data_IF_229167941230
#
_entry.id   IF_229167941230
#
_cell.length_a   1.000
_cell.length_b   1.000
_cell.length_c   1.000
_cell.angle_alpha   90.00
_cell.angle_beta   90.00
_cell.angle_gamma   90.00
#
_symmetry.space_group_name_H-M   'P 1'
#
loop_
_entity.id
_entity.type
_entity.pdbx_description
1 polymer ?
#
# COMPACT_ATOMS: atom_id res chain seq x y z
N UNK A 1 -58.59 7.76 37.42
CA UNK A 1 -57.48 6.11 37.16
C UNK A 1 -56.73 7.17 36.14
N UNK A 2 -55.53 7.65 36.69
CA UNK A 2 -54.40 8.06 36.31
C UNK A 2 -54.24 7.76 34.83
N UNK A 3 -54.17 8.27 33.69
CA UNK A 3 -53.24 7.83 32.11
C UNK A 3 -52.05 7.80 32.53
N UNK A 4 -51.88 5.92 32.07
CA UNK A 4 -50.04 5.71 32.11
C UNK A 4 -49.01 6.71 31.45
N UNK A 5 -48.24 7.18 31.19
CA UNK A 5 -47.27 7.95 30.82
C UNK A 5 -46.88 6.90 29.41
N UNK A 6 -46.49 7.62 28.35
CA UNK A 6 -45.61 6.34 27.18
C UNK A 6 -44.18 6.40 27.64
N UNK A 7 -43.64 4.77 27.70
CA UNK A 7 -42.21 4.33 27.86
C UNK A 7 -41.44 5.80 26.81
N UNK A 8 -40.43 5.96 26.95
CA UNK A 8 -39.71 6.43 25.84
C UNK A 8 -38.51 5.17 25.95
N UNK A 9 -38.66 5.06 24.59
CA UNK A 9 -37.47 4.11 23.97
C UNK A 9 -36.11 4.51 23.81
N UNK A 10 -35.48 4.65 24.50
CA UNK A 10 -34.17 4.73 24.46
C UNK A 10 -33.65 4.04 23.06
N UNK A 11 -33.56 4.85 21.93
CA UNK A 11 -32.92 4.51 20.97
C UNK A 11 -31.21 4.08 21.31
N UNK A 12 -30.90 2.66 21.29
CA UNK A 12 -29.67 2.11 21.61
C UNK A 12 -29.16 2.28 19.94
N UNK A 13 -28.56 3.15 20.24
CA UNK A 13 -27.52 3.19 18.88
C UNK A 13 -26.49 2.14 18.81
N UNK A 14 -26.94 1.93 17.91
CA UNK A 14 -26.21 0.43 17.21
C UNK A 14 -24.69 1.59 16.51
N UNK A 15 -23.99 1.66 17.10
CA UNK A 15 -22.44 2.42 16.81
C UNK A 15 -21.87 0.96 16.08
N UNK A 16 -21.93 0.49 14.60
CA UNK A 16 -21.52 -0.06 13.90
C UNK A 16 -20.20 -0.16 13.82
N UNK A 17 -19.24 -1.14 14.19
CA UNK A 17 -17.55 -0.97 13.86
C UNK A 17 -17.19 -0.20 12.99
N UNK A 18 -18.32 -0.42 11.58
CA UNK A 18 -18.02 0.18 10.20
C UNK A 18 -18.31 1.33 10.48
N UNK A 19 -18.62 2.57 11.11
CA UNK A 19 -18.60 3.94 11.52
C UNK A 19 -17.55 4.89 11.34
N UNK A 20 -16.20 4.11 11.97
CA UNK A 20 -14.96 4.07 12.10
C UNK A 20 -13.94 4.11 11.04
N UNK A 21 -14.55 3.28 9.78
CA UNK A 21 -13.36 2.51 9.21
C UNK A 21 -13.70 3.45 8.38
N UNK A 22 -12.28 4.36 7.60
CA UNK A 22 -12.13 4.89 6.54
C UNK A 22 -11.90 3.91 5.50
N UNK A 23 -12.50 3.80 4.51
CA UNK A 23 -12.25 3.22 3.00
C UNK A 23 -12.07 4.32 1.71
N UNK A 24 -9.87 4.25 1.46
CA UNK A 24 -9.85 5.13 0.59
C UNK A 24 -10.53 4.49 -1.06
N UNK A 25 -10.92 5.01 -1.67
CA UNK A 25 -11.70 4.78 -3.28
C UNK A 25 -9.88 5.06 -3.62
N UNK A 26 -9.67 4.11 -4.95
CA UNK A 26 -8.63 4.06 -5.72
C UNK A 26 -8.51 5.67 -6.65
N UNK A 27 -8.29 6.60 -6.65
CA UNK A 27 -8.03 7.88 -7.34
C UNK A 27 -7.83 7.47 -8.98
N UNK A 28 -8.85 7.87 -9.60
CA UNK A 28 -9.36 7.83 -11.12
C UNK A 28 -8.18 8.25 -11.73
N UNK A 29 -6.35 8.16 -12.07
CA UNK A 29 -5.51 8.37 -11.95
C UNK A 29 -5.75 9.08 -13.54
N UNK A 30 -5.35 10.60 -13.81
CA UNK A 30 -4.48 10.73 -15.58
C UNK A 30 -3.34 10.17 -15.02
N UNK A 31 -2.46 9.82 -16.27
CA UNK A 31 -0.99 9.35 -16.35
C UNK A 31 -0.42 10.12 -16.31
N UNK A 32 0.72 9.67 -15.23
CA UNK A 32 2.20 10.92 -14.74
C UNK A 32 2.08 11.85 -15.87
N UNK A 33 2.10 13.26 -15.56
CA UNK A 33 2.26 14.49 -16.38
C UNK A 33 3.61 14.63 -17.25
N UNK A 34 4.66 14.31 -16.24
CA UNK A 34 6.26 14.46 -16.74
C UNK A 34 7.10 13.45 -16.39
N UNK A 35 8.78 13.46 -17.36
CA UNK A 35 8.88 11.76 -17.66
C UNK A 35 10.22 11.73 -16.46
N UNK A 36 10.37 13.02 -15.37
CA UNK A 36 10.99 13.26 -14.32
C UNK A 36 10.95 12.90 -13.32
N UNK A 37 9.82 13.35 -12.49
CA UNK A 37 8.89 13.10 -11.31
C UNK A 37 8.79 11.55 -11.13
N UNK A 38 9.08 10.58 -10.14
CA UNK A 38 9.12 9.91 -9.51
C UNK A 38 8.05 9.96 -8.82
N UNK A 39 8.07 10.58 -7.99
CA UNK A 39 6.92 10.84 -6.86
C UNK A 39 6.08 12.11 -6.67
N UNK A 40 5.05 12.03 -6.74
CA UNK A 40 4.03 13.09 -6.74
C UNK A 40 2.97 12.75 -5.75
N UNK A 41 1.83 13.70 -4.84
CA UNK A 41 0.98 13.62 -4.15
C UNK A 41 -0.28 12.73 -4.04
N UNK A 42 -0.37 11.98 -5.46
CA UNK A 42 -1.19 10.91 -5.77
C UNK A 42 -0.30 10.06 -6.19
N UNK A 43 1.04 9.45 -5.62
CA UNK A 43 1.55 8.31 -5.62
C UNK A 43 0.76 7.52 -4.87
N UNK A 44 0.90 5.82 -5.33
CA UNK A 44 0.17 4.96 -4.93
C UNK A 44 1.19 4.05 -4.65
N UNK A 45 1.78 3.59 -3.30
CA UNK A 45 2.70 2.13 -3.14
C UNK A 45 2.40 1.35 -2.49
N UNK A 46 3.22 -0.17 -2.88
CA UNK A 46 2.97 -1.32 -2.59
C UNK A 46 4.25 -1.70 -1.20
N UNK A 47 3.72 -2.16 0.07
CA UNK A 47 5.01 -2.47 0.88
C UNK A 47 5.51 -4.11 0.79
N UNK A 48 6.19 -4.56 0.45
CA UNK A 48 6.97 -5.85 0.34
C UNK A 48 7.68 -6.05 1.26
N UNK A 49 6.43 -7.36 2.35
CA UNK A 49 7.00 -7.42 3.65
C UNK A 49 6.67 -7.06 5.01
N UNK A 50 6.09 -8.05 5.91
CA UNK A 50 5.59 -7.75 6.73
C UNK A 50 5.97 -6.22 7.65
N UNK A 51 6.06 -4.97 7.60
CA UNK A 51 6.81 -3.78 8.36
C UNK A 51 5.27 -3.18 9.00
N UNK A 52 4.78 -3.12 10.02
CA UNK A 52 3.61 -2.59 9.84
C UNK A 52 3.75 -0.77 10.64
N UNK A 53 5.18 -0.75 11.04
CA UNK A 53 6.13 0.34 12.06
C UNK A 53 6.17 0.84 11.13
N UNK A 54 6.40 0.70 9.68
CA UNK A 54 7.14 1.52 8.65
C UNK A 54 6.10 2.04 7.67
N UNK A 55 4.91 0.96 7.65
CA UNK A 55 3.32 1.27 7.17
C UNK A 55 2.74 2.75 7.49
N UNK A 56 2.89 2.69 9.22
CA UNK A 56 2.14 3.31 9.83
C UNK A 56 2.75 4.37 9.68
N UNK A 57 4.18 5.17 10.45
CA UNK A 57 4.71 6.06 9.66
C UNK A 57 4.87 6.45 8.32
N UNK A 58 4.59 6.00 7.63
CA UNK A 58 4.14 6.51 5.93
C UNK A 58 2.76 7.20 6.01
N UNK A 59 1.89 6.58 6.68
CA UNK A 59 0.49 6.96 6.89
C UNK A 59 0.76 8.62 7.29
N UNK A 60 1.41 8.42 8.67
CA UNK A 60 1.40 9.33 9.53
C UNK A 60 1.97 10.86 8.57
N UNK A 61 3.35 10.58 8.63
CA UNK A 61 3.70 11.53 7.42
C UNK A 61 2.57 11.81 6.26
N UNK A 62 1.53 11.20 5.86
CA UNK A 62 1.19 11.44 4.64
C UNK A 62 0.01 12.08 4.99
N UNK A 63 -0.66 12.07 6.46
CA UNK A 63 -1.86 12.75 6.77
C UNK A 63 -1.21 14.28 7.49
N UNK A 64 0.00 14.05 7.78
CA UNK A 64 0.95 15.34 8.44
C UNK A 64 0.88 16.32 7.04
N UNK A 65 1.23 16.13 6.32
CA UNK A 65 1.14 16.46 4.90
C UNK A 65 0.07 16.97 4.23
N UNK A 66 -1.08 16.42 4.93
CA UNK A 66 -2.25 16.26 4.32
C UNK A 66 -2.81 16.10 3.05
N UNK A 67 -2.84 15.12 3.03
CA UNK A 67 -2.79 14.01 1.50
C UNK A 67 -4.33 13.99 1.83
N UNK A 68 -4.71 14.00 0.79
CA UNK A 68 -6.03 13.17 0.78
C UNK A 68 -6.30 11.52 0.78
N UNK A 69 -5.41 10.93 0.51
CA UNK A 69 -5.32 9.40 0.01
C UNK A 69 -4.05 8.98 0.78
N UNK A 70 -4.00 7.67 1.47
CA UNK A 70 -2.51 7.14 2.00
C UNK A 70 -2.12 6.90 0.58
N UNK A 71 -0.67 7.01 0.83
CA UNK A 71 0.26 6.45 -0.19
C UNK A 71 0.50 4.69 -0.38
N UNK A 72 0.43 4.56 1.01
CA UNK A 72 0.37 2.96 1.02
C UNK A 72 -1.03 2.75 0.81
N UNK A 73 -1.27 1.10 -0.15
CA UNK A 73 -2.49 1.17 -0.86
C UNK A 73 -2.43 -0.49 -0.55
N UNK A 74 -1.50 -0.95 0.43
CA UNK A 74 -1.63 -2.22 0.73
C UNK A 74 -0.26 -2.85 1.02
N UNK A 75 -0.22 -4.35 1.95
CA UNK A 75 1.03 -4.78 2.13
C UNK A 75 1.09 -6.26 1.49
N UNK A 76 2.28 -6.26 0.72
CA UNK A 76 2.26 -7.94 0.02
C UNK A 76 3.22 -8.81 0.81
N UNK A 77 2.83 -9.52 1.56
CA UNK A 77 3.73 -10.88 2.21
C UNK A 77 3.27 -11.76 2.60
N UNK A 78 4.21 -12.84 0.95
CA UNK A 78 4.02 -14.11 0.38
C UNK A 78 4.05 -15.27 1.44
N UNK A 79 4.78 -15.31 2.72
CA UNK A 79 4.87 -16.19 3.79
C UNK A 79 3.92 -15.96 4.58
N UNK A 80 2.81 -15.58 4.73
CA UNK A 80 1.09 -15.47 5.00
C UNK A 80 0.19 -15.43 4.86
N UNK A 81 -0.43 -15.62 5.24
CA UNK A 81 -2.19 -15.34 4.95
C UNK A 81 -2.43 -14.36 4.27
N UNK A 82 -3.60 -14.04 3.59
CA UNK A 82 -4.55 -13.05 3.36
C UNK A 82 -5.42 -12.52 4.29
N UNK A 83 -4.98 -10.87 5.56
CA UNK A 83 -6.16 -10.95 6.09
C UNK A 83 -5.56 -8.70 5.65
N UNK A 84 -6.51 -8.18 6.49
CA UNK A 84 -6.31 -7.03 6.88
C UNK A 84 -5.41 -6.59 8.11
N UNK A 85 -4.91 -5.68 7.94
CA UNK A 85 -4.01 -4.98 8.69
C UNK A 85 -4.50 -3.54 9.65
N UNK A 86 -4.82 -3.67 10.47
CA UNK A 86 -5.53 -2.37 10.72
C UNK A 86 -4.19 -1.23 11.71
N UNK A 87 -4.61 -0.29 10.83
CA UNK A 87 -3.48 1.46 10.82
C UNK A 87 -4.28 2.18 11.31
N UNK A 88 -3.69 2.95 11.54
CA UNK A 88 -4.61 4.68 11.84
C UNK A 88 -3.67 5.51 11.05
N UNK A 89 -5.10 6.78 10.34
CA UNK A 89 -4.90 7.64 9.82
C UNK A 89 -5.25 9.02 10.19
N UNK A 90 -4.46 9.90 10.86
CA UNK A 90 -4.73 10.32 11.95
C UNK A 90 -5.61 10.21 13.58
N UNK A 91 -6.60 10.18 13.67
CA UNK A 91 -7.00 9.56 14.31
C UNK A 91 -8.72 8.63 14.17
N UNK A 92 -8.54 8.42 12.76
CA UNK A 92 -9.55 7.75 12.08
C UNK A 92 -8.90 6.21 11.96
N UNK A 93 -9.59 5.08 12.01
CA UNK A 93 -8.86 3.86 11.93
C UNK A 93 -9.19 3.40 10.35
N UNK A 94 -7.97 2.81 10.20
CA UNK A 94 -8.09 2.31 8.29
C UNK A 94 -7.49 0.90 8.20
N UNK A 95 -8.23 0.16 7.52
CA UNK A 95 -8.18 -1.14 6.81
C UNK A 95 -6.98 -1.72 5.72
N UNK A 96 -5.73 -1.68 5.78
CA UNK A 96 -4.53 -2.04 4.83
C UNK A 96 -4.78 -3.70 4.57
N UNK A 97 -5.20 -3.80 3.10
CA UNK A 97 -5.31 -5.32 2.64
C UNK A 97 -4.08 -5.67 2.72
N UNK A 98 -3.94 -6.69 3.19
CA UNK A 98 -2.52 -7.70 3.08
C UNK A 98 -2.54 -8.59 2.08
N UNK A 99 -1.78 -8.64 0.85
CA UNK A 99 -1.62 -9.43 -0.10
C UNK A 99 -0.63 -10.87 0.06
N UNK A 100 -1.14 -11.97 -0.34
CA UNK A 100 -0.42 -13.12 -0.37
C UNK A 100 0.38 -12.88 -1.74
N UNK A 101 -0.21 -12.86 -3.24
CA UNK A 101 0.23 -12.68 -3.96
C UNK A 101 0.68 -11.44 -4.56
N UNK A 102 1.62 -10.88 -5.42
CA UNK A 102 1.83 -9.65 -6.14
C UNK A 102 0.54 -9.66 -7.01
N UNK A 103 0.38 -10.52 -8.33
CA UNK A 103 -0.67 -10.30 -9.23
C UNK A 103 -2.23 -9.97 -8.52
N UNK A 104 -2.58 -9.89 -7.47
CA UNK A 104 -3.65 -9.83 -7.26
C UNK A 104 -4.13 -8.60 -6.56
N UNK A 105 -2.74 -8.47 -5.78
CA UNK A 105 -2.96 -6.79 -5.30
C UNK A 105 -2.62 -5.70 -6.63
N UNK A 106 -1.87 -6.22 -7.30
CA UNK A 106 -1.86 -5.07 -9.03
C UNK A 106 -2.50 -5.16 -9.65
N UNK A 107 -4.05 -6.38 -9.46
CA UNK A 107 -5.03 -6.50 -10.21
C UNK A 107 -6.11 -5.85 -9.49
N UNK A 108 -6.11 -5.42 -7.99
CA UNK A 108 -6.50 -4.74 -7.49
C UNK A 108 -6.36 -3.01 -7.35
N UNK A 109 -5.13 -3.14 -7.31
CA UNK A 109 -4.78 -1.45 -7.59
C UNK A 109 -3.50 -0.89 -8.71
N UNK A 110 -4.41 -0.56 -9.77
CA UNK A 110 -3.97 -0.12 -11.12
C UNK A 110 -3.69 0.49 -11.19
N UNK A 111 -3.34 1.68 -10.14
CA UNK A 111 -3.11 3.06 -10.24
C UNK A 111 -1.77 3.06 -8.82
N UNK A 112 -0.95 1.88 -8.35
CA UNK A 112 -0.16 2.03 -7.68
C UNK A 112 0.95 1.82 -8.84
N UNK A 113 2.26 2.09 -8.71
CA UNK A 113 3.21 2.73 -9.59
C UNK A 113 4.62 2.54 -8.55
N UNK A 114 4.41 2.60 -7.20
CA UNK A 114 5.94 2.42 -6.43
C UNK A 114 5.83 0.74 -5.57
N UNK A 115 6.78 0.28 -5.57
CA UNK A 115 7.02 -0.67 -4.78
C UNK A 115 7.98 -0.23 -3.32
N UNK A 116 7.78 -0.44 -1.90
CA UNK A 116 9.01 -0.75 -0.94
C UNK A 116 9.11 -1.73 -0.90
N UNK A 117 10.52 -2.76 -0.97
CA UNK A 117 11.07 -3.74 -0.71
C UNK A 117 11.35 -4.46 0.52
N UNK A 118 11.68 -3.91 1.39
CA UNK A 118 11.64 -4.98 2.74
C UNK A 118 11.60 -6.82 2.78
N UNK A 119 11.92 -7.32 1.57
CA UNK A 119 12.60 -8.47 1.32
C UNK A 119 13.99 -8.74 2.18
N UNK A 120 14.15 -9.86 2.73
CA UNK A 120 15.20 -10.07 3.61
C UNK A 120 16.13 -10.27 1.98
N UNK A 121 17.49 -9.84 2.15
CA UNK A 121 18.98 -10.53 1.36
C UNK A 121 18.55 -11.45 0.53
N UNK A 122 18.16 -12.57 0.82
CA UNK A 122 18.10 -13.76 -0.09
C UNK A 122 16.84 -13.77 -0.85
N UNK A 123 15.77 -13.40 -0.18
CA UNK A 123 14.46 -13.26 -1.29
C UNK A 123 14.21 -11.72 -1.96
N UNK A 124 15.14 -10.95 -2.02
CA UNK A 124 14.96 -9.72 -2.46
C UNK A 124 15.08 -9.86 -4.10
N UNK A 125 15.88 -10.78 -4.66
CA UNK A 125 16.08 -10.88 -5.33
C UNK A 125 15.10 -11.41 -6.56
N UNK A 126 14.25 -12.23 -6.26
CA UNK A 126 13.28 -13.38 -6.48
C UNK A 126 12.26 -12.02 -6.62
N UNK A 127 11.67 -11.63 -5.62
CA UNK A 127 10.68 -10.72 -5.12
C UNK A 127 10.99 -9.04 -6.05
N UNK A 128 11.74 -8.63 -6.59
CA UNK A 128 12.34 -7.65 -7.31
C UNK A 128 12.33 -8.06 -9.13
N UNK A 129 12.81 -8.89 -9.03
CA UNK A 129 12.73 -9.95 -10.33
C UNK A 129 11.20 -10.10 -10.79
N UNK A 130 10.05 -10.37 -9.81
CA UNK A 130 8.72 -10.89 -10.22
C UNK A 130 7.72 -9.58 -10.44
N UNK A 131 8.28 -8.55 -9.40
CA UNK A 131 8.13 -7.09 -9.15
C UNK A 131 8.12 -6.37 -10.81
N UNK A 132 9.35 -6.76 -11.41
CA UNK A 132 9.76 -5.80 -12.77
C UNK A 132 8.95 -7.22 -13.43
N UNK A 133 8.14 -7.68 -13.62
CA UNK A 133 7.37 -8.29 -14.93
C UNK A 133 5.90 -7.79 -15.08
N UNK A 134 5.61 -7.01 -13.61
CA UNK A 134 4.57 -5.83 -13.95
C UNK A 134 4.53 -4.61 -14.32
N UNK A 135 4.31 -4.13 -15.82
CA UNK A 135 4.54 -2.65 -16.11
C UNK A 135 4.46 -1.82 -15.81
N UNK A 136 3.12 -1.79 -14.52
CA UNK A 136 2.71 -0.52 -13.64
C UNK A 136 3.63 0.10 -12.36
N UNK A 137 4.55 -0.71 -12.45
CA UNK A 137 5.35 -0.56 -11.38
C UNK A 137 6.75 -0.03 -12.13
N UNK A 138 6.94 0.99 -11.77
CA UNK A 138 7.85 2.10 -12.79
C UNK A 138 8.94 2.42 -11.74
N UNK A 139 8.54 2.68 -9.91
CA UNK A 139 10.08 2.98 -8.57
C UNK A 139 9.89 1.23 -7.88
N UNK A 140 10.93 0.65 -7.89
CA UNK A 140 11.06 -0.05 -6.34
C UNK A 140 11.76 -0.06 -5.76
N UNK A 141 12.12 0.66 -4.09
CA UNK A 141 12.65 0.99 -3.24
C UNK A 141 13.47 -0.31 -2.96
N UNK A 142 14.78 -0.86 -2.73
CA UNK A 142 14.87 -1.84 -1.82
C UNK A 142 15.97 -1.54 -0.86
N UNK A 143 16.16 -2.38 0.29
CA UNK A 143 15.83 -1.55 1.99
C UNK A 143 16.65 -3.01 2.11
N UNK A 144 16.67 -4.06 1.71
CA UNK A 144 17.66 -5.28 1.79
C UNK A 144 19.25 -4.87 2.36
N UNK A 145 19.33 -4.66 3.16
CA UNK A 145 21.07 -4.71 3.93
C UNK A 145 21.59 -6.23 3.68
N UNK A 146 23.16 -6.57 3.39
CA UNK A 146 23.82 -7.66 3.13
C UNK A 146 23.83 -8.34 2.00
N UNK A 147 23.11 -7.95 0.96
CA UNK A 147 22.85 -8.44 -0.81
C UNK A 147 23.97 -8.60 -1.02
N UNK A 148 24.48 -10.13 -1.56
CA UNK A 148 25.85 -10.14 -2.35
C UNK A 148 25.68 -9.15 -3.56
N UNK A 149 27.01 -8.64 -3.46
CA UNK A 149 27.11 -7.30 -4.48
C UNK A 149 26.89 -7.97 -6.06
N UNK A 150 27.35 -9.46 -6.20
CA UNK A 150 26.83 -10.13 -7.81
C UNK A 150 25.66 -10.44 -7.85
N UNK A 151 24.83 -10.30 -7.34
CA UNK A 151 22.97 -10.43 -7.33
C UNK A 151 22.34 -9.17 -7.73
N UNK A 152 23.22 -7.97 -6.73
CA UNK A 152 22.98 -6.50 -7.18
C UNK A 152 23.19 -5.90 -8.67
N UNK A 153 24.27 -6.25 -9.07
CA UNK A 153 24.74 -6.95 -10.14
C UNK A 153 23.78 -7.23 -11.25
N UNK A 154 23.07 -7.76 -11.37
CA UNK A 154 22.07 -8.62 -12.03
C UNK A 154 20.74 -7.46 -12.08
N UNK A 155 20.53 -6.41 -11.12
CA UNK A 155 19.37 -5.88 -11.34
C UNK A 155 19.49 -4.94 -12.34
N UNK A 156 20.61 -4.50 -12.26
CA UNK A 156 20.98 -3.16 -13.07
C UNK A 156 20.98 -3.08 -14.56
N UNK A 157 21.28 -4.11 -15.32
CA UNK A 157 21.24 -4.32 -16.49
C UNK A 157 19.83 -4.72 -17.12
N UNK A 158 19.15 -5.52 -16.04
CA UNK A 158 17.87 -5.74 -16.12
C UNK A 158 16.77 -4.68 -16.07
N UNK A 159 16.89 -3.81 -15.14
CA UNK A 159 16.55 -2.56 -15.50
C UNK A 159 16.26 -1.62 -16.02
N UNK A 160 17.71 -1.15 -16.70
CA UNK A 160 17.69 -0.78 -17.87
C UNK A 160 16.94 -0.77 -19.13
N UNK A 161 17.41 -2.29 -19.36
CA UNK A 161 16.90 -2.75 -20.41
C UNK A 161 15.23 -2.68 -20.82
N UNK A 162 14.58 -2.50 -19.41
CA UNK A 162 13.31 -2.53 -19.54
C UNK A 162 13.07 -0.96 -19.32
N UNK A 163 13.47 -0.06 -18.92
CA UNK A 163 13.52 1.62 -19.45
C UNK A 163 14.07 1.30 -21.08
N UNK A 164 14.57 1.12 -21.41
CA UNK A 164 15.22 1.49 -23.05
C UNK A 164 13.78 1.11 -23.65
N UNK A 165 13.00 -0.41 -23.51
CA UNK A 165 12.03 -0.65 -24.60
C UNK A 165 10.49 -0.14 -23.97
N UNK A 166 10.62 0.54 -22.99
CA UNK A 166 8.83 1.04 -22.59
C UNK A 166 8.81 2.10 -23.48
N UNK A 167 9.50 2.79 -24.54
CA UNK A 167 9.02 3.86 -25.50
C UNK A 167 8.16 3.51 -26.60
#
# INVERSE_FOLDING_TARGET
MPSAAPLASTANGNLSANDNIRRFAAPSRPFTPLEHNLFHNKTRCFVYGMQPRAVQGMLDFDFICKRSTPSVAGIIYTFGGQFVSKMYWGTSETLLPVYQEVEKAISKHPDVDTVVNFASSRSVYSSTMELMQFPQIKSIAIIAEGVPERVILYFSPYAWYRQSHAG
#
